data_IF_114607573015
#
_entry.id   IF_114607573015
#
_cell.length_a   1.000
_cell.length_b   1.000
_cell.length_c   1.000
_cell.angle_alpha   90.00
_cell.angle_beta   90.00
_cell.angle_gamma   90.00
#
_symmetry.space_group_name_H-M   'P 1'
#
loop_
_entity.id
_entity.type
_entity.pdbx_description
1 polymer ?
#
# COMPACT_ATOMS: atom_id res chain seq x y z
N UNK A 1 -11.68 11.54 14.01
CA UNK A 1 -11.27 12.19 12.77
C UNK A 1 -12.78 13.05 12.34
N UNK A 2 -12.25 14.29 12.11
CA UNK A 2 -13.80 15.30 11.48
C UNK A 2 -13.43 14.70 9.92
N UNK A 3 -14.82 15.23 8.91
CA UNK A 3 -14.85 14.93 7.98
C UNK A 3 -13.97 15.90 6.99
N UNK A 4 -13.19 16.80 7.31
CA UNK A 4 -12.23 17.53 6.57
C UNK A 4 -10.77 16.90 6.46
N UNK A 5 -10.33 16.07 8.00
CA UNK A 5 -9.51 15.63 7.77
C UNK A 5 -9.58 14.24 6.95
N UNK A 6 -10.42 13.50 6.97
CA UNK A 6 -10.85 12.38 6.45
C UNK A 6 -11.25 12.64 4.63
N UNK A 7 -11.41 14.04 4.54
CA UNK A 7 -11.59 14.19 2.96
C UNK A 7 -10.03 13.84 2.58
N UNK A 8 -9.61 15.11 3.51
CA UNK A 8 -8.16 15.83 2.98
C UNK A 8 -7.21 13.96 2.83
N UNK A 9 -7.26 13.10 4.14
CA UNK A 9 -6.32 11.86 3.62
C UNK A 9 -7.26 11.13 2.20
N UNK A 10 -8.53 10.77 1.76
CA UNK A 10 -8.72 10.33 0.73
C UNK A 10 -7.85 11.46 -0.42
N UNK A 11 -8.30 12.34 -0.20
CA UNK A 11 -7.37 13.13 -1.55
C UNK A 11 -5.81 12.73 -1.59
N UNK A 12 -5.26 12.96 -0.65
CA UNK A 12 -4.03 12.46 -0.45
C UNK A 12 -3.71 11.13 -1.42
N UNK A 13 -4.27 9.63 -0.65
CA UNK A 13 -4.18 8.93 -0.60
C UNK A 13 -4.46 8.66 -2.27
N UNK A 14 -5.66 9.47 -3.16
CA UNK A 14 -5.71 9.51 -4.73
C UNK A 14 -4.21 9.66 -5.36
N UNK A 15 -4.00 11.17 -4.88
CA UNK A 15 -2.75 11.56 -5.28
C UNK A 15 -1.71 10.87 -5.50
N UNK A 16 -1.46 10.02 -4.13
CA UNK A 16 -0.28 8.53 -4.50
C UNK A 16 -0.61 7.53 -5.07
N UNK A 17 -1.65 7.12 -5.15
CA UNK A 17 -1.87 6.42 -6.34
C UNK A 17 -2.46 6.45 -7.46
N UNK A 18 -2.28 7.42 -7.95
CA UNK A 18 -2.10 7.91 -9.38
C UNK A 18 -0.74 8.11 -9.81
N UNK A 19 0.33 8.41 -8.78
CA UNK A 19 1.61 8.71 -8.47
C UNK A 19 2.26 7.08 -8.89
N UNK A 20 1.56 5.73 -7.60
CA UNK A 20 1.99 5.06 -7.76
C UNK A 20 1.57 3.76 -8.89
N UNK A 21 0.65 4.42 -9.55
CA UNK A 21 -0.24 3.53 -10.99
C UNK A 21 1.13 3.95 -11.86
N UNK A 22 1.20 4.63 -12.22
CA UNK A 22 2.67 5.34 -13.44
C UNK A 22 3.69 4.61 -13.15
N UNK A 23 4.35 4.64 -11.98
CA UNK A 23 5.62 4.28 -11.15
C UNK A 23 5.58 2.58 -11.75
N UNK A 24 5.17 1.98 -10.77
CA UNK A 24 4.16 0.72 -10.29
C UNK A 24 3.46 -0.13 -11.56
N UNK A 25 2.90 -0.10 -12.21
CA UNK A 25 1.55 -0.06 -13.76
C UNK A 25 1.06 -1.48 -13.21
N UNK A 26 0.14 -1.12 -11.75
CA UNK A 26 -0.65 -2.46 -11.38
C UNK A 26 -1.73 -2.38 -12.31
N UNK A 27 -2.55 -3.45 -12.20
CA UNK A 27 -3.87 -3.74 -12.75
C UNK A 27 -4.90 -2.56 -11.61
N UNK A 28 -4.95 -2.08 -10.89
CA UNK A 28 -5.58 -1.42 -9.97
C UNK A 28 -4.81 -1.07 -8.66
N UNK A 29 -5.32 0.13 -8.40
CA UNK A 29 -4.70 0.71 -6.67
C UNK A 29 -5.81 0.59 -5.64
N UNK A 30 -5.73 -0.59 -5.05
CA UNK A 30 -6.55 -0.71 -3.47
C UNK A 30 -6.49 0.21 -2.71
N UNK A 31 -7.49 0.14 -1.74
CA UNK A 31 -7.21 1.31 -0.07
C UNK A 31 -8.14 0.75 0.56
N UNK A 32 -7.21 0.54 1.98
CA UNK A 32 -7.74 -0.45 2.72
C UNK A 32 -7.34 0.81 4.53
N UNK A 33 -8.84 0.63 4.85
CA UNK A 33 -8.53 1.53 6.23
C UNK A 33 -8.61 -0.30 7.07
N UNK A 34 -7.38 -0.05 8.17
CA UNK A 34 -7.56 -1.17 9.23
C UNK A 34 -6.83 -0.68 10.54
N UNK A 35 -7.43 -1.19 11.34
CA UNK A 35 -6.83 -1.16 12.78
C UNK A 35 -6.24 -2.18 13.31
N UNK A 36 -5.73 -3.28 12.79
CA UNK A 36 -5.05 -4.64 13.57
C UNK A 36 -4.00 -4.07 13.84
N UNK A 37 -3.19 -4.08 15.12
CA UNK A 37 -1.36 -3.87 15.41
C UNK A 37 -1.39 -2.98 16.08
N UNK A 38 -2.03 -2.01 15.15
CA UNK A 38 -1.83 -0.08 16.01
C UNK A 38 -3.01 0.86 16.15
N UNK A 39 -2.47 1.65 17.56
CA UNK A 39 -4.27 2.07 17.57
C UNK A 39 -4.04 3.34 17.37
N UNK A 40 -4.04 3.47 15.93
CA UNK A 40 -4.58 4.91 14.77
C UNK A 40 -4.89 4.60 13.53
N UNK A 41 -5.07 5.82 12.99
CA UNK A 41 -6.21 5.13 11.83
C UNK A 41 -4.95 5.71 10.70
N UNK A 42 -4.87 4.31 10.00
CA UNK A 42 -4.07 4.13 8.50
C UNK A 42 -5.04 3.83 7.44
N UNK A 43 -4.59 4.73 6.26
CA UNK A 43 -5.34 4.51 5.20
C UNK A 43 -4.56 3.89 4.32
N UNK A 44 -4.01 2.65 3.63
CA UNK A 44 -2.76 1.95 2.98
C UNK A 44 -3.52 2.11 1.41
N UNK A 45 -2.67 2.58 0.77
CA UNK A 45 -2.63 2.58 -0.63
C UNK A 45 -1.77 1.07 -1.73
N UNK A 46 -2.26 0.58 -2.04
CA UNK A 46 -1.84 -1.10 -2.51
C UNK A 46 -1.63 -1.25 -3.65
N UNK A 47 -0.80 -1.10 -4.46
CA UNK A 47 -0.86 -1.67 -6.41
C UNK A 47 -0.98 -3.33 -6.10
N UNK A 48 -2.24 -3.57 -6.98
CA UNK A 48 -2.81 -4.86 -7.04
C UNK A 48 -2.41 -4.83 -8.59
N UNK A 49 -1.40 -6.52 -8.63
CA UNK A 49 -0.97 -6.66 -9.74
C UNK A 49 -1.37 -8.04 -10.60
N UNK A 50 -2.70 -8.87 -9.12
CA UNK A 50 -3.55 -9.83 -10.06
C UNK A 50 -5.16 -9.26 -9.51
N UNK A 51 -5.83 -9.90 -10.00
CA UNK A 51 -7.40 -9.56 -10.28
C UNK A 51 -7.88 -9.77 -8.58
N UNK A 52 -7.18 -11.14 -8.27
CA UNK A 52 -7.61 -11.67 -6.78
C UNK A 52 -6.59 -10.71 -5.32
N UNK A 53 -5.36 -9.82 -6.08
CA UNK A 53 -5.05 -9.46 -4.84
C UNK A 53 -5.84 -8.52 -4.11
N UNK A 54 -5.80 -8.77 -2.61
CA UNK A 54 -6.62 -7.81 -1.99
C UNK A 54 -5.43 -7.53 -0.90
N UNK A 55 -4.34 -7.91 -0.50
CA UNK A 55 -3.21 -7.89 0.00
C UNK A 55 -2.29 -8.67 -0.73
N UNK A 56 0.09 -8.02 -0.66
CA UNK A 56 0.23 -8.87 -1.58
C UNK A 56 0.79 -10.00 -1.36
N UNK A 57 0.87 -11.10 -2.12
CA UNK A 57 0.80 -12.57 -1.47
C UNK A 57 2.36 -13.07 -0.66
N UNK A 58 3.37 -12.03 -0.93
CA UNK A 58 4.47 -11.65 0.55
C UNK A 58 3.93 -11.95 1.90
N UNK A 59 2.31 -11.59 1.82
CA UNK A 59 1.74 -11.69 3.43
C UNK A 59 1.02 -12.77 3.94
N UNK A 60 1.05 -14.17 2.75
CA UNK A 60 -0.12 -14.80 3.13
C UNK A 60 0.74 -16.35 3.35
N UNK A 61 0.21 -17.08 3.88
CA UNK A 61 1.20 -18.08 4.45
C UNK A 61 -0.32 -19.07 4.76
N UNK A 62 -0.38 -20.05 3.43
CA UNK A 62 -2.14 -20.81 3.52
C UNK A 62 -1.85 -22.66 3.37
N UNK A 63 -0.52 -23.29 4.26
CA UNK A 63 -0.66 -25.06 4.90
C UNK A 63 -2.06 -24.90 5.48
N UNK A 64 -2.99 -25.33 5.01
CA UNK A 64 -4.64 -25.83 5.73
C UNK A 64 -5.11 -24.66 6.01
N UNK A 65 -5.03 -23.25 5.76
CA UNK A 65 -5.65 -21.84 6.64
C UNK A 65 -5.19 -20.65 5.74
N UNK A 66 -6.25 -19.51 6.19
CA UNK A 66 -5.05 -18.10 5.63
C UNK A 66 -4.26 -17.71 6.73
N UNK A 67 -3.29 -17.56 6.98
CA UNK A 67 -3.11 -16.74 7.75
C UNK A 67 -1.99 -15.66 6.91
N UNK A 68 -2.02 -14.25 7.96
CA UNK A 68 -1.31 -13.29 7.60
C UNK A 68 -0.17 -13.03 8.43
N UNK A 69 0.91 -12.99 7.49
CA UNK A 69 2.74 -13.31 7.98
C UNK A 69 2.89 -12.10 7.44
N UNK A 70 4.67 -11.64 8.48
CA UNK A 70 5.53 -11.21 8.02
C UNK A 70 7.06 -12.00 7.68
N UNK A 71 6.94 -13.59 7.55
CA UNK A 71 8.00 -14.12 7.86
C UNK A 71 8.94 -14.22 6.38
N UNK A 72 7.68 -13.40 5.58
CA UNK A 72 8.23 -13.86 3.80
C UNK A 72 8.87 -12.98 3.14
N UNK A 73 8.58 -11.79 3.94
CA UNK A 73 8.98 -10.18 3.95
C UNK A 73 10.47 -10.21 3.72
N UNK A 74 11.10 -9.95 3.13
CA UNK A 74 12.56 -9.47 2.30
C UNK A 74 12.40 -8.20 2.38
N UNK A 75 12.52 -7.20 3.79
CA UNK A 75 12.71 -6.04 3.95
C UNK A 75 13.64 -5.33 2.53
N UNK A 76 13.23 -4.23 1.35
CA UNK A 76 14.20 -3.71 0.90
C UNK A 76 15.52 -2.85 1.31
N UNK A 77 16.07 -3.18 1.10
CA UNK A 77 17.80 -2.12 1.11
C UNK A 77 17.48 -0.47 1.32
N UNK A 78 18.08 -0.02 2.38
CA UNK A 78 17.78 1.17 2.30
C UNK A 78 17.77 2.41 0.85
N UNK A 79 18.91 1.92 0.26
CA UNK A 79 18.80 2.41 -0.98
C UNK A 79 17.98 2.44 -2.26
N UNK A 80 17.57 0.82 -2.01
CA UNK A 80 16.19 0.08 -2.64
C UNK A 80 15.07 1.26 -2.74
N UNK A 81 14.75 1.12 -1.19
CA UNK A 81 14.06 2.02 -0.46
C UNK A 81 13.59 3.72 -0.64
N UNK A 82 14.54 3.85 -0.38
CA UNK A 82 15.40 5.76 -1.03
C UNK A 82 14.96 5.77 -2.73
N UNK A 83 14.97 4.91 -3.47
CA UNK A 83 15.03 5.41 -4.69
C UNK A 83 13.14 5.13 -5.36
N UNK A 84 13.13 4.38 -4.65
CA UNK A 84 11.56 4.31 -4.88
C UNK A 84 10.64 5.34 -4.38
N UNK A 85 10.76 5.73 -3.41
CA UNK A 85 10.38 7.01 -2.81
C UNK A 85 10.86 8.19 -3.18
N UNK A 86 11.70 8.37 -4.15
CA UNK A 86 12.47 9.53 -5.17
C UNK A 86 11.68 8.88 -6.70
N UNK A 87 10.93 8.12 -6.82
CA UNK A 87 10.52 8.01 -8.31
C UNK A 87 8.75 8.48 -7.87
N UNK A 88 8.52 7.89 -6.90
CA UNK A 88 7.26 8.16 -6.05
C UNK A 88 7.09 9.92 -6.67
N UNK A 89 8.28 10.48 -5.09
CA UNK A 89 8.12 11.58 -5.39
C UNK A 89 8.07 12.48 -6.22
N UNK A 90 8.86 12.11 -7.46
CA UNK A 90 8.91 12.87 -8.84
C UNK A 90 7.16 12.86 -9.53
N UNK A 91 7.04 11.44 -9.32
CA UNK A 91 5.28 11.37 -10.39
C UNK A 91 4.19 11.95 -9.35
N UNK A 92 4.29 12.58 -7.99
CA UNK A 92 3.63 13.19 -7.44
C UNK A 92 3.69 15.29 -8.09
N UNK A 93 4.59 15.50 -8.70
CA UNK A 93 4.33 16.49 -9.30
C UNK A 93 3.18 16.46 -10.38
#
# INVERSE_FOLDING_TARGET
>A
MDDALAAHIMVTAQRLARAARRVLRPLRMGYVVHGFGVAHAHLNVIAQHDPTDIISACHVDAPGGFTVTQDHLTPPTRVASEAMAARLCYALQ
#
